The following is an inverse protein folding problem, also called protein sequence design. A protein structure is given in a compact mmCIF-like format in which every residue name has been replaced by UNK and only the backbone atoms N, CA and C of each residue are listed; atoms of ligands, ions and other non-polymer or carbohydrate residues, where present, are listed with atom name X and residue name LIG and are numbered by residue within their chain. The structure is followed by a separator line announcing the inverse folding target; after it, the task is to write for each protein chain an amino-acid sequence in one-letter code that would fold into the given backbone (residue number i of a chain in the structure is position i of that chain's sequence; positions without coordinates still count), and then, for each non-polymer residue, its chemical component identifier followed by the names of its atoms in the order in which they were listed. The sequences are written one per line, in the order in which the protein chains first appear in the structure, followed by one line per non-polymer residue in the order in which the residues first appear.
data_IF_442254470387
#
_entry.id   IF_442254470387
#
_cell.length_a   1.000
_cell.length_b   1.000
_cell.length_c   1.000
_cell.angle_alpha   90.00
_cell.angle_beta   90.00
_cell.angle_gamma   90.00
#
_symmetry.space_group_name_H-M   'P 1'
#
loop_
_entity.id
_entity.type
_entity.pdbx_description
1 polymer ?
#
# COMPACT_ATOMS: atom_id res chain seq x y z
N UNK A 1 -12.87 3.02 -15.73
CA UNK A 1 -11.78 2.89 -14.55
C UNK A 1 -10.61 2.28 -15.25
N UNK A 2 -10.74 1.04 -15.87
CA UNK A 2 -9.62 0.10 -15.95
C UNK A 2 -8.83 0.97 -17.28
N UNK A 3 -9.22 1.37 -18.10
CA UNK A 3 -9.00 2.33 -19.07
C UNK A 3 -7.97 3.91 -18.82
N UNK A 4 -8.19 3.75 -17.51
CA UNK A 4 -7.52 5.12 -16.80
C UNK A 4 -6.45 4.80 -16.22
N UNK A 5 -6.51 4.13 -15.60
CA UNK A 5 -5.43 3.05 -15.31
C UNK A 5 -3.60 2.93 -16.11
N UNK A 6 -4.44 2.14 -17.19
CA UNK A 6 -3.78 2.01 -18.34
C UNK A 6 -2.59 3.09 -18.98
N UNK A 7 -3.21 4.44 -18.76
CA UNK A 7 -2.87 5.99 -19.05
C UNK A 7 -1.66 6.61 -18.26
N UNK A 8 -1.90 6.23 -17.21
CA UNK A 8 -1.50 6.91 -15.98
C UNK A 8 -0.12 6.08 -16.02
N UNK A 9 1.05 6.76 -15.91
CA UNK A 9 2.40 6.02 -15.69
C UNK A 9 2.56 5.50 -14.43
N UNK A 10 2.04 6.17 -13.19
CA UNK A 10 2.41 5.50 -11.67
C UNK A 10 0.84 6.24 -11.54
N UNK A 11 0.01 5.62 -11.00
CA UNK A 11 -1.33 5.18 -9.92
C UNK A 11 -1.01 5.63 -9.35
N UNK A 12 -0.31 4.35 -8.16
CA UNK A 12 0.57 4.53 -7.09
C UNK A 12 1.62 4.43 -7.04
N UNK A 13 2.66 5.04 -6.23
CA UNK A 13 4.02 4.30 -6.05
C UNK A 13 4.31 4.00 -4.86
N UNK A 14 3.68 4.40 -3.71
CA UNK A 14 3.10 3.86 -2.31
C UNK A 14 1.83 3.16 -2.17
N UNK A 15 1.50 1.81 -1.81
CA UNK A 15 0.60 1.03 -1.35
C UNK A 15 0.25 2.20 -0.37
N UNK A 16 -1.36 2.51 -0.86
CA UNK A 16 -2.20 3.09 0.57
C UNK A 16 -2.92 2.47 1.33
N UNK A 17 -2.57 0.84 1.45
CA UNK A 17 -3.15 -0.49 2.47
C UNK A 17 -2.08 -0.18 3.26
N UNK A 18 -2.27 -0.50 4.43
CA UNK A 18 -1.42 -0.96 5.42
C UNK A 18 -1.02 -2.52 5.20
N UNK A 19 0.07 -2.68 5.37
CA UNK A 19 0.66 -3.99 5.36
C UNK A 19 0.71 -4.44 6.99
N UNK A 20 0.63 -3.89 8.28
CA UNK A 20 0.41 -4.90 9.11
C UNK A 20 -1.01 -5.38 9.56
N UNK A 21 -2.19 -4.64 9.29
CA UNK A 21 -3.49 -5.85 9.00
C UNK A 21 -3.11 -6.84 8.06
N UNK A 22 -2.94 -6.76 7.30
CA UNK A 22 -2.93 -8.10 6.23
C UNK A 22 -1.53 -9.14 6.61
N UNK A 23 -0.61 -8.48 7.42
CA UNK A 23 0.24 -9.87 8.17
C UNK A 23 -0.18 -10.18 9.56
N UNK A 24 -1.09 -9.24 10.08
CA UNK A 24 -1.97 -9.74 11.56
C UNK A 24 -3.00 -10.84 10.83
N UNK A 25 -3.97 -10.69 9.85
CA UNK A 25 -4.30 -11.66 9.38
C UNK A 25 -4.13 -12.74 8.60
N UNK A 26 -3.21 -12.91 7.89
CA UNK A 26 -2.58 -14.02 7.14
C UNK A 26 -1.78 -14.72 7.92
N UNK A 27 -1.32 -14.74 8.61
CA UNK A 27 -0.86 -15.61 10.26
C UNK A 27 0.26 -16.84 8.78
N UNK A 28 1.31 -15.96 8.14
CA UNK A 28 1.74 -16.36 6.99
C UNK A 28 2.73 -17.45 8.25
N UNK A 29 3.60 -18.11 7.60
CA UNK A 29 4.34 -19.48 8.09
C UNK A 29 5.43 -19.68 7.21
N UNK A 30 6.58 -20.40 7.59
CA UNK A 30 7.66 -20.50 7.14
C UNK A 30 7.46 -21.75 6.25
N UNK A 31 7.28 -21.85 4.66
CA UNK A 31 7.22 -22.62 3.71
C UNK A 31 5.92 -22.02 2.41
N UNK A 32 4.94 -21.46 3.34
CA UNK A 32 3.39 -20.81 2.92
C UNK A 32 3.74 -20.85 1.31
N UNK A 33 2.81 -20.41 0.58
CA UNK A 33 2.95 -19.41 -0.65
C UNK A 33 2.08 -18.62 -0.84
N UNK A 34 2.93 -17.37 -1.25
CA UNK A 34 1.64 -16.11 -1.09
C UNK A 34 1.41 -15.54 -2.28
N UNK A 35 0.05 -15.21 -2.66
CA UNK A 35 -0.64 -14.24 -3.93
C UNK A 35 -0.33 -12.95 -3.22
N UNK A 36 -0.61 -11.92 -3.87
CA UNK A 36 -0.93 -10.89 -3.72
C UNK A 36 -0.85 -10.00 -5.34
N UNK A 37 -1.26 -8.36 -5.13
CA UNK A 37 -1.30 -7.69 -5.99
C UNK A 37 0.34 -7.20 -5.66
N UNK A 38 0.77 -7.06 -6.55
CA UNK A 38 2.34 -6.14 -7.09
C UNK A 38 2.18 -4.73 -6.04
N UNK A 39 1.41 -3.77 -6.81
CA UNK A 39 1.42 -2.21 -6.74
C UNK A 39 2.02 -1.32 -6.22
N UNK A 40 3.37 -1.45 -7.25
CA UNK A 40 5.04 -0.97 -6.84
C UNK A 40 5.67 -1.80 -6.39
N UNK A 41 5.59 -3.17 -5.56
CA UNK A 41 5.98 -4.60 -4.82
C UNK A 41 6.00 -3.70 -3.29
N UNK A 42 5.75 -2.49 -2.46
CA UNK A 42 5.82 -2.34 -1.11
C UNK A 42 5.30 -3.10 -0.22
N UNK A 43 4.03 -3.68 -0.39
CA UNK A 43 3.18 -4.80 0.57
C UNK A 43 3.99 -6.44 0.33
N UNK A 44 4.05 -6.35 -1.03
CA UNK A 44 4.58 -7.32 -1.55
C UNK A 44 5.95 -7.66 -1.19
N UNK A 45 7.10 -7.08 -0.92
CA UNK A 45 7.89 -7.09 -0.61
C UNK A 45 7.94 -7.61 0.97
N UNK A 46 7.38 -6.83 1.75
CA UNK A 46 7.19 -6.66 3.34
C UNK A 46 6.95 -8.52 3.30
N UNK A 47 5.84 -9.01 2.47
CA UNK A 47 5.28 -10.13 2.96
C UNK A 47 6.46 -11.04 3.27
N UNK A 48 7.93 -10.99 2.40
CA UNK A 48 8.79 -11.52 3.19
C UNK A 48 8.95 -11.97 4.03
N UNK A 49 9.14 -10.85 5.03
CA UNK A 49 9.25 -10.64 6.81
C UNK A 49 8.91 -11.89 6.97
N UNK A 50 7.67 -12.66 6.78
CA UNK A 50 7.10 -13.39 7.56
C UNK A 50 7.79 -15.19 7.10
N UNK A 51 8.69 -15.04 6.48
CA UNK A 51 9.52 -16.38 5.36
C UNK A 51 8.88 -16.97 4.80
N UNK A 52 7.88 -16.61 4.38
CA UNK A 52 7.18 -17.73 3.00
C UNK A 52 8.15 -18.40 1.80
N UNK A 53 7.74 -19.42 1.26
CA UNK A 53 8.38 -19.93 0.13
C UNK A 53 8.48 -19.00 -0.49
N UNK A 54 7.76 -18.59 -1.50
CA UNK A 54 7.92 -17.53 -2.29
C UNK A 54 6.44 -16.57 -1.79
N UNK A 55 6.57 -15.45 -2.75
CA UNK A 55 5.21 -14.20 -2.96
C UNK A 55 5.30 -14.47 -4.65
N UNK A 56 4.08 -14.60 -5.17
CA UNK A 56 3.83 -13.95 -6.46
C UNK A 56 3.15 -13.15 -6.33
N UNK A 57 3.24 -12.35 -7.08
CA UNK A 57 3.50 -10.69 -7.00
C UNK A 57 2.37 -9.94 -9.04
N UNK A 58 1.26 -9.68 -8.59
CA UNK A 58 0.27 -9.98 -9.85
C UNK A 58 0.26 -7.98 -10.33
N UNK A 59 0.27 -7.32 -11.51
CA UNK A 59 0.02 -5.84 -11.76
C UNK A 59 -0.73 -6.36 -13.02
N UNK A 60 -1.81 -5.47 -13.26
CA UNK A 60 -1.94 -4.73 -14.70
C UNK A 60 -1.17 -3.60 -15.05
N UNK A 61 -0.57 -3.13 -14.60
CA UNK A 61 0.38 -2.36 -15.13
C UNK A 61 1.50 -2.46 -14.83
N UNK A 62 2.55 -2.65 -16.52
CA UNK A 62 3.96 -2.56 -16.26
C UNK A 62 4.47 -1.46 -15.85
N UNK A 63 4.50 0.10 -15.71
CA UNK A 63 5.56 0.67 -14.87
C UNK A 63 5.37 0.25 -13.80
N UNK A 64 3.92 0.06 -13.07
CA UNK A 64 3.77 -0.12 -11.41
C UNK A 64 4.86 -1.91 -11.25
N UNK A 65 5.08 -2.98 -11.98
CA UNK A 65 5.64 -3.34 -12.33
C UNK A 65 7.36 -3.33 -12.04
N UNK A 66 7.69 -2.60 -13.57
CA UNK A 66 9.11 -2.34 -13.46
C UNK A 66 9.29 -1.34 -11.92
N UNK A 67 8.45 -0.11 -11.61
CA UNK A 67 8.87 0.08 -10.06
C UNK A 67 9.22 -0.72 -9.11
N UNK A 68 8.29 -2.42 -8.86
CA UNK A 68 8.56 -3.18 -7.98
C UNK A 68 9.88 -3.94 -8.46
N UNK A 69 10.05 -4.72 -9.54
CA UNK A 69 11.39 -5.11 -9.98
C UNK A 69 12.48 -3.85 -10.07
N UNK A 70 12.48 -2.71 -9.53
CA UNK A 70 14.22 -1.75 -9.69
C UNK A 70 14.10 -1.63 -7.97
N UNK A 71 13.16 -1.57 -7.39
CA UNK A 71 13.28 -1.52 -5.73
C UNK A 71 13.64 -2.92 -5.41
N UNK A 72 13.72 -3.94 -5.94
CA UNK A 72 13.61 -5.35 -5.43
C UNK A 72 15.22 -5.75 -5.66
N UNK A 73 15.99 -4.87 -6.95
CA UNK A 73 17.29 -5.04 -7.51
C UNK A 73 18.17 -4.22 -6.89
N UNK A 74 17.62 -3.18 -6.02
CA UNK A 74 18.30 -2.23 -4.74
C UNK A 74 18.38 -2.86 -3.73
N UNK A 75 17.30 -3.77 -3.55
CA UNK A 75 17.43 -4.12 -2.04
C UNK A 75 18.16 -5.86 -2.44
N UNK A 76 18.35 -5.88 -3.24
CA UNK A 76 19.64 -7.34 -3.59
C UNK A 76 20.98 -6.88 -3.37
N UNK A 77 21.16 -5.87 -4.57
CA UNK A 77 22.19 -5.33 -4.41
C UNK A 77 23.15 -3.66 -3.75
N UNK A 78 22.14 -3.77 -3.33
CA UNK A 78 22.71 -1.99 -2.30
C UNK A 78 22.81 -2.22 -0.79
N UNK A 79 23.66 -1.67 -0.37
CA UNK A 79 23.44 -1.12 1.39
C UNK A 79 21.98 -0.46 1.81
N UNK A 80 21.62 -0.70 3.08
CA UNK A 80 20.37 -0.23 3.26
C UNK A 80 20.42 1.38 3.04
N UNK A 81 21.56 2.05 3.15
CA UNK A 81 21.63 3.56 3.30
C UNK A 81 21.56 4.11 1.50
N UNK A 82 22.12 3.15 0.76
CA UNK A 82 22.29 3.58 -1.07
C UNK A 82 20.63 3.46 -0.95
N UNK A 83 19.73 2.45 -0.68
CA UNK A 83 18.70 2.31 -1.03
C UNK A 83 17.97 3.06 -0.75
N UNK A 84 17.68 3.75 0.86
CA UNK A 84 17.16 4.89 1.24
C UNK A 84 17.84 6.53 -0.05
N UNK A 85 18.75 6.73 0.39
CA UNK A 85 19.30 7.52 -1.13
C UNK A 85 18.80 7.38 -1.83
N UNK A 86 18.55 6.68 -2.34
CA UNK A 86 18.14 6.14 -3.75
C UNK A 86 16.57 6.57 -4.18
N UNK A 87 15.51 5.63 -3.06
CA UNK A 87 14.40 5.79 -3.12
C UNK A 87 13.67 7.13 -2.91
N UNK A 88 14.37 7.96 -2.12
CA UNK A 88 13.69 9.11 -2.21
C UNK A 88 13.44 9.41 -0.54
N UNK A 89 13.68 8.75 0.06
CA UNK A 89 12.98 8.99 1.92
C UNK A 89 13.81 10.40 2.00
N UNK A 90 15.27 10.23 2.20
CA UNK A 90 16.08 12.31 2.26
C UNK A 90 16.17 12.85 1.15
N UNK A 91 15.27 13.59 0.67
CA UNK A 91 14.93 14.71 -0.42
C UNK A 91 15.79 15.58 -0.58
N UNK A 92 16.16 16.21 1.00
CA UNK A 92 16.22 17.18 1.05
C UNK A 92 18.12 17.14 1.35
N UNK A 93 18.41 15.90 2.19
CA UNK A 93 19.78 15.89 2.02
C UNK A 93 20.64 15.22 1.38
N UNK A 94 19.84 14.57 0.54
CA UNK A 94 20.38 13.81 -0.67
C UNK A 94 19.76 14.61 -1.92
N UNK A 95 21.44 14.81 -3.12
CA UNK A 95 20.97 15.48 -3.94
C UNK A 95 21.00 14.63 -5.21
N UNK A 96 20.19 14.87 -6.49
CA UNK A 96 19.83 14.20 -7.66
C UNK A 96 20.67 13.31 -8.07
N UNK A 97 22.14 14.15 -8.26
CA UNK A 97 23.10 13.55 -9.20
C UNK A 97 23.23 12.09 -8.31
N UNK A 98 23.64 12.34 -6.73
CA UNK A 98 23.65 11.07 -6.51
C UNK A 98 22.70 9.70 -6.55
N UNK A 99 21.41 10.09 -6.77
CA UNK A 99 20.62 9.10 -7.20
C UNK A 99 20.76 8.78 -8.83
N UNK A 100 21.25 9.34 -9.14
CA UNK A 100 21.53 8.93 -10.91
C UNK A 100 23.08 8.39 -10.84
N UNK A 101 23.73 8.68 -9.75
CA UNK A 101 24.72 7.65 -9.57
C UNK A 101 24.72 6.14 -8.98
N UNK A 102 24.11 6.24 -8.20
CA UNK A 102 23.38 4.67 -7.40
C UNK A 102 22.69 3.85 -8.93
N UNK A 103 21.72 4.84 -9.37
CA UNK A 103 21.20 3.84 -10.76
C UNK A 103 22.08 3.13 -11.57
N UNK A 104 23.06 3.99 -11.85
CA UNK A 104 24.24 4.17 -12.54
C UNK A 104 24.49 2.59 -12.33
N UNK A 105 24.79 2.38 -11.12
CA UNK A 105 25.44 0.71 -10.57
C UNK A 105 24.67 -0.35 -10.53
N UNK A 106 23.38 0.16 -10.19
CA UNK A 106 22.28 -0.90 -10.15
C UNK A 106 21.86 -1.59 -11.75
N UNK A 107 22.01 -0.18 -12.68
CA UNK A 107 21.25 -0.90 -14.11
C UNK A 107 22.02 -2.01 -14.70
N UNK A 108 22.60 -2.36 -14.77
CA UNK A 108 23.23 -3.71 -15.55
C UNK A 108 22.98 -4.89 -14.35
N UNK A 109 22.14 -4.79 -13.18
CA UNK A 109 21.60 -6.35 -12.36
C UNK A 109 19.90 -5.93 -13.12
N UNK A 110 19.47 -5.19 -13.95
CA UNK A 110 17.86 -4.92 -13.98
C UNK A 110 17.99 -5.86 -15.61
N UNK A 111 16.69 -6.41 -15.51
CA UNK A 111 16.15 -7.00 -16.99
C UNK A 111 15.90 -6.32 -17.88
N UNK A 112 15.89 -6.30 -19.50
CA UNK A 112 16.02 -4.98 -20.15
C UNK A 112 15.11 -4.27 -20.24
N UNK A 113 13.90 -5.10 -20.28
CA UNK A 113 12.78 -4.09 -20.22
C UNK A 113 12.75 -2.80 -19.07
N UNK A 114 12.98 -3.25 -17.90
CA UNK A 114 12.89 -2.92 -16.96
C UNK A 114 14.43 -1.72 -16.96
N UNK A 115 15.35 -1.77 -17.22
CA UNK A 115 15.96 -1.10 -17.66
C UNK A 115 16.13 0.15 -18.46
N UNK A 116 15.54 -0.81 -19.83
CA UNK A 116 15.16 0.69 -21.17
C UNK A 116 13.78 1.88 -20.45
N UNK A 117 13.35 0.82 -19.69
CA UNK A 117 12.16 1.77 -18.60
C UNK A 117 12.68 3.00 -18.02
N UNK A 118 13.86 2.35 -16.91
CA UNK A 118 14.28 3.67 -16.27
C UNK A 118 15.21 4.61 -16.91
N UNK A 119 15.90 3.76 -18.15
CA UNK A 119 16.67 4.73 -18.57
C UNK A 119 16.51 5.90 -19.44
N UNK A 120 14.82 5.51 -19.49
CA UNK A 120 14.21 7.05 -19.61
C UNK A 120 13.47 8.03 -18.76
N UNK A 121 13.99 7.25 -17.51
CA UNK A 121 13.11 7.93 -16.44
C UNK A 121 13.85 9.42 -15.20
N UNK A 122 14.52 9.69 -16.15
CA UNK A 122 16.01 10.11 -15.53
C UNK A 122 15.41 11.08 -14.29
N UNK A 123 14.66 11.75 -14.61
CA UNK A 123 13.73 12.79 -13.58
C UNK A 123 13.03 12.04 -12.29
N UNK A 124 12.46 11.40 -12.50
CA UNK A 124 11.76 10.48 -11.71
C UNK A 124 13.04 9.69 -11.19
N UNK A 125 13.92 9.50 -11.51
CA UNK A 125 15.43 9.10 -10.41
C UNK A 125 15.99 10.06 -9.48
N UNK A 126 15.69 11.13 -10.42
CA UNK A 126 16.32 12.89 -10.01
C UNK A 126 15.16 12.83 -8.53
N UNK A 127 14.38 12.75 -9.20
CA UNK A 127 13.08 13.01 -7.77
C UNK A 127 12.94 12.25 -6.31
N UNK A 128 13.53 10.91 -6.55
CA UNK A 128 13.44 9.79 -5.75
C UNK A 128 11.72 9.12 -6.14
N UNK A 129 12.38 8.05 -6.61
CA UNK A 129 11.32 6.89 -7.29
C UNK A 129 9.74 6.93 -6.12
N UNK A 130 9.93 6.85 -4.95
CA UNK A 130 8.86 6.76 -3.82
C UNK A 130 7.95 7.95 -4.08
N UNK A 131 8.49 8.91 -4.55
CA UNK A 131 7.47 10.27 -4.93
C UNK A 131 6.36 10.57 -6.04
N UNK A 132 6.93 9.59 -7.09
CA UNK A 132 6.29 10.11 -8.91
C UNK A 132 5.66 9.34 -9.07
N UNK A 133 4.48 9.01 -7.92
CA UNK A 133 2.95 8.33 -8.13
C UNK A 133 1.98 9.92 -8.34
N UNK A 134 0.73 9.24 -9.17
CA UNK A 134 -0.37 10.51 -9.44
C UNK A 134 -1.32 10.36 -8.06
N UNK A 135 -1.35 9.78 -7.53
CA UNK A 135 -1.63 9.89 -6.11
C UNK A 135 -0.34 10.45 -4.96
N UNK A 136 0.15 9.97 -4.88
CA UNK A 136 1.19 10.68 -3.91
C UNK A 136 1.37 12.21 -3.92
N UNK A 137 1.70 12.67 -5.74
CA UNK A 137 1.65 13.90 -5.75
C UNK A 137 0.57 15.15 -5.35
N UNK A 138 -0.57 14.17 -5.06
CA UNK A 138 -2.18 14.64 -4.89
C UNK A 138 -2.06 14.93 -3.05
N UNK A 139 -1.22 14.19 -2.43
CA UNK A 139 -0.89 13.97 -0.96
C UNK A 139 0.02 15.28 -0.65
N UNK A 140 1.12 15.70 -1.78
CA UNK A 140 2.27 16.01 -1.44
C UNK A 140 1.79 17.55 -1.52
N UNK A 141 0.93 18.08 -2.79
CA UNK A 141 -0.03 19.05 -2.51
C UNK A 141 -0.67 19.35 -1.66
N UNK A 142 -1.35 18.45 -0.74
CA UNK A 142 -2.31 18.80 0.60
C UNK A 142 -1.27 19.39 1.69
N UNK A 143 -0.30 18.01 1.33
CA UNK A 143 0.49 18.83 2.84
C UNK A 143 1.23 20.20 3.26
N UNK A 144 1.12 20.56 1.42
CA UNK A 144 2.22 22.06 1.43
C UNK A 144 0.43 22.99 1.91
N UNK A 145 -0.79 22.76 1.42
CA UNK A 145 -1.70 23.72 1.88
C UNK A 145 -2.30 23.35 3.39
N UNK A 146 -1.73 22.33 4.09
CA UNK A 146 -2.03 22.19 5.59
C UNK A 146 -0.91 23.14 6.56
N UNK A 147 0.31 23.02 6.10
CA UNK A 147 1.62 23.82 5.98
C UNK A 147 1.24 25.51 6.06
N UNK A 148 0.53 25.69 4.85
CA UNK A 148 0.32 27.18 4.51
C UNK A 148 -0.82 27.98 4.52
N UNK A 149 -1.72 27.12 5.23
CA UNK A 149 -2.96 27.43 5.35
C UNK A 149 -3.78 27.40 7.08
N UNK A 150 -3.12 26.10 7.35
CA UNK A 150 -4.14 25.17 8.37
C UNK A 150 -3.13 25.14 9.75
N UNK A 151 -1.75 24.89 9.80
CA UNK A 151 -1.30 24.60 10.89
C UNK A 151 0.13 24.90 11.06
N UNK A 152 0.93 25.31 11.95
CA UNK A 152 2.54 25.66 12.10
C UNK A 152 3.54 24.34 12.07
N UNK A 153 4.83 24.47 11.61
CA UNK A 153 5.68 23.38 11.40
C UNK A 153 5.87 22.62 12.45
N UNK A 154 6.35 23.37 13.64
CA UNK A 154 6.37 22.86 14.66
C UNK A 154 5.36 21.89 15.13
N UNK A 155 4.08 22.08 15.52
CA UNK A 155 2.78 21.62 15.67
C UNK A 155 3.04 20.00 14.87
N UNK A 156 3.30 20.10 13.69
CA UNK A 156 3.04 19.13 12.59
C UNK A 156 4.13 17.83 13.22
N UNK A 157 5.70 18.58 13.58
CA UNK A 157 6.40 17.97 13.91
C UNK A 157 6.21 17.00 15.45
N UNK A 158 6.03 17.80 16.70
CA UNK A 158 5.60 18.06 17.62
C UNK A 158 4.60 16.37 17.28
N UNK A 159 3.47 16.86 16.76
CA UNK A 159 2.29 15.41 16.46
C UNK A 159 2.98 14.29 15.86
N UNK A 160 3.50 14.56 15.00
CA UNK A 160 3.91 13.18 14.05
C UNK A 160 5.30 12.92 15.09
N UNK A 161 5.81 13.22 15.94
CA UNK A 161 6.52 12.59 17.07
C UNK A 161 5.65 12.02 18.30
N UNK A 162 4.78 11.95 18.34
CA UNK A 162 4.00 11.69 19.81
C UNK A 162 3.47 10.57 19.32
N UNK A 163 3.54 9.19 20.56
CA UNK A 163 2.53 7.89 20.70
C UNK A 163 3.27 7.47 21.93
N UNK A 164 3.98 7.73 22.88
CA UNK A 164 4.08 7.34 24.01
C UNK A 164 3.36 7.32 25.22
N UNK A 165 2.41 8.76 25.09
CA UNK A 165 0.92 8.16 25.53
C UNK A 165 0.19 9.12 24.67
N UNK A 166 -0.52 7.79 24.72
CA UNK A 166 -1.75 8.22 23.18
C UNK A 166 -3.10 8.96 24.01
N UNK A 167 -3.48 9.55 25.81
CA UNK A 167 -4.18 10.29 25.82
C UNK A 167 -3.61 11.78 25.71
N UNK A 168 -2.51 11.89 25.82
CA UNK A 168 -1.61 13.49 25.53
C UNK A 168 -1.80 13.56 23.88
N UNK A 169 -1.44 12.39 23.22
CA UNK A 169 -1.53 12.68 21.58
C UNK A 169 -3.22 12.91 21.01
N UNK A 170 -3.94 12.46 21.89
CA UNK A 170 -5.57 12.74 21.74
C UNK A 170 -5.87 13.89 22.05
N UNK A 171 -5.41 14.07 22.92
CA UNK A 171 -5.69 15.56 23.49
C UNK A 171 -5.17 16.81 22.57
N UNK A 172 -3.67 16.61 22.07
CA UNK A 172 -2.79 17.20 21.37
C UNK A 172 -3.58 17.37 20.02
N UNK A 173 -4.14 16.35 19.09
CA UNK A 173 -4.95 16.23 18.26
C UNK A 173 -6.12 17.31 18.51
N UNK A 174 -6.87 17.38 18.97
CA UNK A 174 -8.19 17.69 19.29
C UNK A 174 -7.86 19.62 19.38
N UNK A 175 -6.72 19.71 20.36
CA UNK A 175 -6.63 20.88 20.80
C UNK A 175 -5.49 21.68 19.71
N UNK A 176 -4.58 21.67 19.40
CA UNK A 176 -3.82 21.53 18.09
C UNK A 176 -4.28 21.28 17.00
N UNK A 177 -4.24 20.38 16.28
CA UNK A 177 -4.02 19.87 14.65
C UNK A 177 -5.98 19.60 14.45
N UNK A 178 -6.94 19.66 15.16
CA UNK A 178 -8.17 19.08 14.94
C UNK A 178 -8.89 20.96 14.75
N UNK A 179 -7.97 22.01 14.31
CA UNK A 179 -8.66 23.47 14.04
C UNK A 179 -9.98 23.33 12.99
N UNK A 180 -10.80 24.57 12.82
CA UNK A 180 -11.67 24.57 12.01
C UNK A 180 -10.95 24.75 9.66
N UNK A 181 -9.39 25.44 10.26
CA UNK A 181 -9.02 25.39 9.18
C UNK A 181 -8.91 24.35 9.07
N UNK A 182 -8.14 23.25 9.63
CA UNK A 182 -7.62 22.04 9.11
C UNK A 182 -8.59 21.03 8.56
N UNK A 183 -9.69 21.22 9.00
CA UNK A 183 -10.70 20.63 8.79
C UNK A 183 -11.45 20.91 7.80
N UNK A 184 -11.43 22.39 7.22
CA UNK A 184 -11.83 22.85 5.99
C UNK A 184 -10.68 22.16 4.72
N UNK A 185 -9.54 22.59 5.23
CA UNK A 185 -9.07 22.38 4.29
C UNK A 185 -8.59 20.68 3.75
N UNK A 186 -9.17 19.93 4.72
CA UNK A 186 -9.25 18.19 4.66
C UNK A 186 -10.58 17.90 3.63
N UNK A 187 -11.40 18.82 4.49
CA UNK A 187 -13.03 18.66 3.40
C UNK A 187 -13.08 19.31 1.94
N UNK A 188 -12.41 20.16 2.29
CA UNK A 188 -12.32 20.95 -0.11
C UNK A 188 -11.63 19.74 -0.34
N UNK A 189 -10.36 19.30 0.02
CA UNK A 189 -9.57 18.36 -0.62
C UNK A 189 -10.01 17.12 -0.99
N UNK A 190 -10.76 16.48 0.09
CA UNK A 190 -10.93 14.87 0.13
C UNK A 190 -12.14 15.09 -0.85
N UNK A 191 -13.22 16.08 -0.65
CA UNK A 191 -14.13 15.85 -1.79
C UNK A 191 -13.61 16.74 -3.23
N UNK A 192 -12.75 17.56 -3.51
CA UNK A 192 -12.24 17.09 -4.55
C UNK A 192 -11.59 16.41 -5.10
N UNK A 193 -10.63 15.39 -4.24
CA UNK A 193 -10.23 14.06 -4.86
C UNK A 193 -11.01 13.15 -5.63
N UNK A 194 -11.93 12.85 -4.90
CA UNK A 194 -13.46 12.28 -5.64
C UNK A 194 -13.91 12.45 -6.69
N UNK A 195 -13.74 13.52 -6.54
CA UNK A 195 -14.87 14.11 -7.71
C UNK A 195 -14.27 14.43 -9.51
N UNK A 196 -12.12 13.99 -9.21
CA UNK A 196 -11.62 13.42 -10.52
C UNK A 196 -11.73 11.46 -10.50
N UNK A 197 -12.05 11.00 -9.69
CA UNK A 197 -12.57 9.50 -9.98
C UNK A 197 -13.62 9.34 -10.20
N UNK A 198 -13.73 9.62 -11.42
CA UNK A 198 -15.30 9.07 -12.13
C UNK A 198 -16.34 9.13 -11.11
N UNK A 199 -17.37 10.09 -11.20
CA UNK A 199 -18.26 10.35 -10.06
C UNK A 199 -19.99 9.40 -10.69
N UNK A 200 -19.52 8.12 -11.96
CA UNK A 200 -20.59 7.61 -12.24
C UNK A 200 -19.89 6.21 -11.37
N UNK A 201 -18.77 5.79 -10.85
CA UNK A 201 -19.04 4.32 -9.82
C UNK A 201 -18.95 4.94 -8.79
N UNK A 202 -18.59 5.95 -7.86
CA UNK A 202 -18.36 6.41 -6.49
C UNK A 202 -20.10 6.87 -6.35
N UNK A 203 -20.75 5.57 -5.25
CA UNK A 203 -22.13 5.63 -5.14
C UNK A 203 -22.35 7.08 -4.12
N UNK A 204 -23.06 7.82 -3.94
CA UNK A 204 -23.39 8.86 -3.42
C UNK A 204 -23.89 8.77 -1.80
N UNK A 205 -22.11 8.99 -1.39
CA UNK A 205 -21.87 8.95 -0.30
C UNK A 205 -20.89 9.65 -0.05
N UNK A 206 -21.07 10.12 1.32
CA UNK A 206 -20.04 11.47 1.98
C UNK A 206 -18.90 10.95 2.30
N UNK A 207 -17.77 11.04 1.23
CA UNK A 207 -16.40 10.26 1.17
C UNK A 207 -15.40 10.89 2.30
N UNK A 208 -15.86 12.53 2.06
CA UNK A 208 -15.25 13.38 2.67
C UNK A 208 -14.87 13.26 4.48
N UNK A 209 -16.21 12.74 4.83
CA UNK A 209 -16.82 12.57 6.14
C UNK A 209 -16.14 11.00 6.68
N UNK A 210 -16.28 10.10 5.48
CA UNK A 210 -15.85 9.33 6.08
C UNK A 210 -14.58 9.15 6.06
N UNK A 211 -13.52 9.16 5.67
CA UNK A 211 -11.96 9.59 5.61
C UNK A 211 -11.93 10.38 6.77
N UNK A 212 -12.67 11.54 6.98
CA UNK A 212 -12.11 12.24 7.84
C UNK A 212 -12.31 11.62 9.44
N UNK A 213 -13.27 11.11 9.69
CA UNK A 213 -13.89 9.96 10.88
C UNK A 213 -12.85 9.52 10.96
N UNK A 214 -12.55 8.20 10.55
CA UNK A 214 -11.22 7.76 10.34
C UNK A 214 -10.01 8.13 10.95
N UNK A 215 -9.67 9.02 9.90
CA UNK A 215 -8.03 10.03 10.52
C UNK A 215 -8.07 10.12 11.92
N UNK A 216 -9.24 10.36 12.21
CA UNK A 216 -9.75 11.05 13.51
C UNK A 216 -9.89 9.95 14.66
N UNK A 217 -9.81 8.58 13.99
CA UNK A 217 -10.13 7.66 15.28
C UNK A 217 -8.32 6.77 15.01
N UNK A 218 -8.09 6.79 13.91
CA UNK A 218 -6.24 6.60 14.10
C UNK A 218 -5.45 7.30 14.09
N UNK A 219 -5.68 8.98 14.44
CA UNK A 219 -4.69 10.08 15.00
C UNK A 219 -4.95 10.05 16.40
N UNK A 220 -5.95 9.61 17.28
CA UNK A 220 -6.54 9.53 18.61
C UNK A 220 -5.93 8.12 19.43
N UNK A 221 -5.47 7.01 18.32
CA UNK A 221 -5.28 5.57 19.21
C UNK A 221 -4.39 5.18 18.26
N UNK A 222 -3.53 5.39 17.50
CA UNK A 222 -2.61 4.97 16.86
C UNK A 222 -0.95 6.22 16.96
N UNK A 223 0.00 5.09 17.68
CA UNK A 223 1.37 6.47 18.07
C UNK A 223 1.55 6.76 16.59
N UNK A 224 1.30 8.01 16.31
CA UNK A 224 2.12 8.93 15.03
C UNK A 224 3.65 9.06 14.58
N UNK A 225 4.43 8.65 15.91
CA UNK A 225 5.90 7.95 15.32
C UNK A 225 5.81 7.05 14.49
N UNK A 226 4.45 5.92 14.71
CA UNK A 226 4.64 4.90 13.93
C UNK A 226 3.71 4.66 12.36
N UNK A 227 3.02 5.96 12.38
CA UNK A 227 2.40 6.43 11.46
C UNK A 227 3.22 6.94 10.11
N UNK A 228 3.84 5.96 8.92
CA UNK A 228 4.25 6.42 7.89
C UNK A 228 3.05 7.28 7.04
N UNK A 229 1.87 7.09 6.96
CA UNK A 229 1.01 7.45 6.05
C UNK A 229 1.21 8.94 7.05
N UNK A 230 0.58 9.01 8.31
CA UNK A 230 0.09 10.53 8.26
C UNK A 230 1.74 11.41 8.33
N UNK A 231 2.68 10.85 8.18
CA UNK A 231 3.93 11.42 8.13
C UNK A 231 3.98 12.12 6.53
N UNK A 232 3.85 11.34 5.63
CA UNK A 232 3.09 11.75 4.13
C UNK A 232 2.16 12.68 4.08
N UNK A 233 0.84 12.30 4.33
CA UNK A 233 -0.04 13.46 4.54
C UNK A 233 0.24 14.43 5.32
N UNK A 234 0.85 14.97 6.03
CA UNK A 234 1.24 16.20 6.76
C UNK A 234 2.45 16.85 6.29
N UNK A 235 3.52 15.99 5.00
CA UNK A 235 4.72 16.88 5.02
C UNK A 235 4.94 16.49 3.67
N UNK A 236 4.35 15.27 2.87
CA UNK A 236 4.18 14.95 1.78
C UNK A 236 5.54 14.15 0.91
N UNK A 237 5.85 13.79 1.88
CA UNK A 237 7.59 12.96 1.82
C UNK A 237 7.75 12.33 2.93
N UNK A 238 8.78 11.86 3.21
CA UNK A 238 9.28 11.02 4.34
C UNK A 238 10.60 12.63 4.88
N UNK A 239 10.71 11.75 6.36
CA UNK A 239 12.19 13.02 7.13
C UNK A 239 12.80 11.35 7.18
N UNK A 240 12.95 10.26 7.59
CA UNK A 240 13.92 9.06 8.00
C UNK A 240 13.73 8.99 9.13
N UNK A 241 12.57 10.20 10.48
CA UNK A 241 12.76 10.39 11.73
C UNK A 241 11.72 9.58 12.38
N UNK A 242 11.17 9.32 11.44
CA UNK A 242 9.85 8.05 12.06
C UNK A 242 9.59 7.44 11.34
N UNK A 243 8.89 6.05 12.18
CA UNK A 243 8.82 4.83 11.35
C UNK A 243 8.69 4.52 9.88
N UNK A 244 9.31 4.12 9.04
CA UNK A 244 9.39 4.25 7.78
C UNK A 244 8.63 2.88 7.42
N UNK A 245 7.99 2.55 5.96
CA UNK A 245 7.30 1.64 6.13
C UNK A 245 8.68 0.35 5.72
N UNK A 246 7.92 -0.85 6.42
CA UNK A 246 8.66 -2.19 6.73
C UNK A 246 9.92 -2.24 5.99
N UNK A 247 9.52 -2.44 4.51
CA UNK A 247 10.23 -2.73 3.61
C UNK A 247 11.33 -1.63 2.95
N UNK A 248 11.51 -0.53 3.69
CA UNK A 248 12.48 0.60 3.92
C UNK A 248 13.18 0.72 5.31
N UNK A 249 12.98 0.38 6.22
CA UNK A 249 13.42 0.07 7.93
C UNK A 249 14.86 -1.14 7.49
N UNK A 250 15.67 -0.43 8.28
CA UNK A 250 17.21 -0.93 8.23
C UNK A 250 17.31 -2.04 9.29
N UNK A 251 16.11 -2.59 10.26
CA UNK A 251 16.19 -4.02 10.52
C UNK A 251 16.17 -4.89 10.19
N UNK A 252 15.24 -4.56 8.69
CA UNK A 252 14.16 -5.45 7.89
C UNK A 252 15.60 -6.10 6.88
N UNK A 253 16.25 -4.99 6.60
CA UNK A 253 16.94 -4.84 5.12
C UNK A 253 17.28 -6.33 5.01
N UNK A 254 18.43 -6.88 5.63
CA UNK A 254 19.25 -7.66 5.73
C UNK A 254 18.47 -9.13 5.40
N UNK A 255 17.07 -9.57 6.05
CA UNK A 255 16.21 -10.33 6.05
C UNK A 255 15.59 -10.24 4.67
N UNK A 256 15.03 -9.07 4.34
CA UNK A 256 14.80 -8.68 2.69
C UNK A 256 15.69 -9.17 1.90
N UNK A 257 16.89 -8.25 1.58
CA UNK A 257 18.04 -8.81 1.09
C UNK A 257 18.22 -10.44 0.44
N UNK A 258 18.56 -11.21 1.98
CA UNK A 258 18.49 -12.35 1.74
C UNK A 258 17.17 -13.30 1.14
N UNK A 259 16.03 -12.54 1.38
CA UNK A 259 14.48 -13.46 0.38
C UNK A 259 14.15 -13.02 -0.53
N UNK A 260 14.49 -11.46 -1.09
CA UNK A 260 13.87 -10.84 -1.90
C UNK A 260 13.85 -11.70 -3.82
N UNK A 261 14.94 -12.82 -3.42
CA UNK A 261 15.00 -13.94 -4.86
C UNK A 261 13.69 -14.81 -4.94
N UNK A 262 12.89 -15.15 -3.65
CA UNK A 262 11.38 -15.43 -3.34
C UNK A 262 10.31 -14.85 -4.34
N UNK A 263 10.46 -13.66 -5.02
CA UNK A 263 9.67 -12.67 -5.77
C UNK A 263 9.15 -13.55 -7.02
N UNK A 264 7.97 -13.51 -7.41
CA UNK A 264 7.67 -13.83 -8.82
C UNK A 264 6.73 -12.90 -9.09
N UNK A 265 7.25 -11.52 -10.07
CA UNK A 265 6.85 -10.88 -10.44
C UNK A 265 5.72 -11.50 -11.95
N UNK A 266 4.45 -11.19 -12.08
CA UNK A 266 3.36 -11.47 -13.22
C UNK A 266 2.91 -9.85 -13.75
N UNK A 267 2.67 -10.40 -14.33
CA UNK A 267 2.27 -9.17 -15.26
C UNK A 267 0.51 -10.12 -16.30
N UNK A 268 -0.99 -9.18 -15.64
CA UNK A 268 -1.94 -10.04 -16.08
C UNK A 268 -3.15 -9.03 -15.56
N UNK A 269 -4.11 -9.36 -15.94
CA UNK A 269 -5.44 -8.66 -15.20
C UNK A 269 -5.68 -9.88 -14.21
N UNK A 270 -6.65 -9.69 -12.92
CA UNK A 270 -6.32 -10.46 -11.57
C UNK A 270 -7.51 -11.18 -11.88
N UNK A 271 -8.60 -11.10 -12.28
CA UNK A 271 -10.24 -11.74 -12.84
C UNK A 271 -9.66 -12.90 -13.96
N UNK A 272 -8.90 -12.48 -14.94
CA UNK A 272 -8.45 -13.52 -16.05
C UNK A 272 -7.22 -14.26 -15.70
N UNK A 273 -6.09 -13.86 -14.53
CA UNK A 273 -5.04 -14.78 -14.24
C UNK A 273 -5.78 -15.46 -13.08
N UNK A 274 -6.72 -15.49 -12.64
CA UNK A 274 -7.29 -16.14 -11.06
C UNK A 274 -8.10 -17.66 -11.61
N UNK A 275 -8.85 -16.93 -12.81
CA UNK A 275 -9.78 -18.42 -13.74
C UNK A 275 -9.02 -19.37 -14.37
N UNK A 276 -7.70 -18.69 -14.88
CA UNK A 276 -6.85 -19.64 -15.50
C UNK A 276 -5.87 -20.56 -15.21
N UNK A 277 -5.33 -19.74 -13.41
CA UNK A 277 -4.44 -20.23 -12.56
C UNK A 277 -4.47 -21.95 -12.24
N UNK A 278 -5.99 -22.46 -11.92
CA UNK A 278 -5.99 -23.69 -12.13
C UNK A 278 -5.84 -24.64 -13.02
N UNK A 279 -5.95 -24.31 -14.38
CA UNK A 279 -5.23 -24.94 -15.60
C UNK A 279 -3.83 -25.68 -15.74
N UNK A 280 -2.34 -24.45 -15.23
CA UNK A 280 -2.18 -24.46 -15.41
C UNK A 280 -0.90 -25.67 -14.03
N UNK A 281 -1.40 -26.31 -13.21
CA UNK A 281 -1.14 -27.40 -12.58
C UNK A 281 -0.19 -26.89 -11.53
N UNK A 282 0.14 -25.80 -11.25
CA UNK A 282 1.31 -24.93 -10.23
C UNK A 282 0.46 -25.07 -8.69
N UNK A 283 1.53 -25.35 -7.87
CA UNK A 283 0.90 -25.76 -6.62
C UNK A 283 0.22 -24.13 -6.01
N UNK A 284 -0.89 -24.82 -5.27
CA UNK A 284 -1.85 -23.57 -4.79
C UNK A 284 -1.24 -22.70 -3.46
N UNK A 285 -1.92 -21.78 -3.22
CA UNK A 285 -1.37 -21.06 -2.01
C UNK A 285 -2.30 -21.02 -0.55
N UNK A 286 -1.33 -20.97 -0.14
CA UNK A 286 -1.83 -20.59 1.53
C UNK A 286 -2.27 -19.40 2.32
N UNK A 287 -1.83 -18.18 1.02
CA UNK A 287 -2.26 -16.96 1.97
C UNK A 287 -2.40 -15.89 0.39
N UNK A 288 -3.85 -15.36 -0.11
CA UNK A 288 -3.91 -14.82 -1.38
C UNK A 288 -4.25 -13.39 -0.88
N UNK A 289 -3.62 -12.05 -1.24
CA UNK A 289 -3.98 -10.66 -0.88
C UNK A 289 -4.52 -10.33 -1.85
N UNK A 290 -5.46 -9.51 -1.74
CA UNK A 290 -6.26 -9.24 -2.96
C UNK A 290 -6.79 -7.56 -3.07
N UNK A 291 -6.41 -6.60 -2.75
CA UNK A 291 -7.04 -5.18 -2.69
C UNK A 291 -7.65 -5.16 -4.30
N UNK A 292 -8.79 -4.32 -3.73
CA UNK A 292 -9.70 -3.61 -4.87
C UNK A 292 -10.50 -4.56 -5.74
N UNK A 293 -10.34 -5.70 -4.91
CA UNK A 293 -11.63 -6.82 -6.06
C UNK A 293 -13.03 -6.05 -6.10
N UNK A 294 -13.53 -5.36 -4.75
CA UNK A 294 -14.96 -4.66 -5.06
C UNK A 294 -15.00 -3.37 -6.06
N UNK A 295 -13.72 -2.63 -5.49
CA UNK A 295 -13.61 -1.40 -6.21
C UNK A 295 -14.41 -0.94 -7.78
N UNK A 296 -13.67 -1.88 -8.63
CA UNK A 296 -14.00 -1.85 -10.12
C UNK A 296 -14.62 -2.85 -10.87
N UNK A 297 -15.17 -3.66 -10.06
CA UNK A 297 -15.96 -5.34 -10.33
C UNK A 297 -17.00 -5.13 -10.14
N UNK A 298 -18.22 -5.59 -11.51
CA UNK A 298 -19.71 -6.17 -11.13
C UNK A 298 -19.33 -7.00 -9.46
N UNK A 299 -20.75 -7.04 -9.27
CA UNK A 299 -21.13 -7.89 -8.21
C UNK A 299 -20.92 -9.39 -8.59
N UNK A 300 -21.01 -9.81 -10.14
CA UNK A 300 -20.85 -11.09 -10.45
C UNK A 300 -19.26 -11.24 -10.80
N UNK A 301 -18.72 -10.09 -11.68
CA UNK A 301 -17.15 -10.43 -11.41
C UNK A 301 -16.24 -10.60 -9.94
N UNK A 302 -16.80 -9.94 -9.02
CA UNK A 302 -16.23 -10.04 -7.48
C UNK A 302 -16.42 -11.44 -7.18
N UNK A 303 -17.25 -11.84 -6.81
CA UNK A 303 -18.50 -13.44 -6.50
C UNK A 303 -16.88 -14.36 -7.28
N UNK A 304 -16.97 -14.50 -8.92
CA UNK A 304 -16.20 -15.11 -9.61
C UNK A 304 -14.43 -15.18 -8.75
N UNK A 305 -14.62 -13.84 -9.17
CA UNK A 305 -13.06 -13.91 -8.61
C UNK A 305 -12.52 -14.07 -6.88
N UNK A 306 -13.44 -13.60 -6.08
CA UNK A 306 -13.57 -14.56 -4.67
C UNK A 306 -13.88 -16.22 -4.65
N UNK A 307 -14.40 -16.71 -5.30
CA UNK A 307 -14.49 -18.07 -6.00
C UNK A 307 -13.19 -18.47 -6.68
N UNK A 308 -12.78 -17.79 -7.54
CA UNK A 308 -11.70 -18.34 -8.16
C UNK A 308 -10.19 -18.29 -7.26
N UNK A 309 -10.65 -17.30 -6.00
CA UNK A 309 -9.07 -17.29 -5.12
C UNK A 309 -9.43 -18.22 -4.27
N UNK A 310 -10.70 -18.84 -3.97
CA UNK A 310 -10.68 -20.09 -2.65
C UNK A 310 -10.02 -21.34 -3.37
N UNK A 311 -10.90 -21.80 -5.22
CA UNK A 311 -10.09 -22.80 -5.70
C UNK A 311 -8.75 -22.96 -5.84
N UNK A 312 -7.98 -21.65 -5.81
CA UNK A 312 -6.19 -22.33 -5.67
C UNK A 312 -5.95 -21.69 -5.06
N UNK A 313 -6.66 -21.83 -3.23
CA UNK A 313 -6.11 -21.92 -2.16
C UNK A 313 -5.67 -23.43 -1.67
N UNK A 314 -5.17 -23.60 -0.62
CA UNK A 314 -4.68 -24.76 0.26
C UNK A 314 -6.16 -24.53 1.17
N UNK A 315 -6.87 -26.02 1.73
CA UNK A 315 -7.39 -25.65 3.17
C UNK A 315 -6.25 -25.30 4.27
N UNK A 316 -7.41 -24.76 4.50
CA UNK A 316 -6.26 -23.49 5.69
C UNK A 316 -6.03 -21.95 5.33
N UNK A 317 -5.79 -22.01 4.10
CA UNK A 317 -5.10 -20.80 3.59
C UNK A 317 -6.32 -19.64 3.99
N UNK A 318 -5.60 -18.67 3.63
CA UNK A 318 -6.20 -16.93 3.99
C UNK A 318 -6.35 -16.49 2.83
N UNK A 319 -7.90 -15.85 2.67
CA UNK A 319 -8.10 -14.72 1.80
C UNK A 319 -8.19 -13.65 2.41
N UNK A 320 -7.53 -12.49 2.04
CA UNK A 320 -7.92 -11.16 2.60
C UNK A 320 -8.20 -10.27 1.27
N UNK A 321 -8.52 -9.11 2.00
CA UNK A 321 -9.25 -8.33 0.68
C UNK A 321 -9.87 -6.62 1.00
N UNK A 322 -9.03 -5.36 0.43
CA UNK A 322 -9.58 -4.19 1.28
C UNK A 322 -10.47 -3.89 -0.28
N UNK A 323 -11.20 -3.26 0.25
CA UNK A 323 -12.69 -2.31 -0.22
C UNK A 323 -12.53 -0.71 -0.38
N UNK A 324 -12.63 0.06 -0.95
CA UNK A 324 -12.48 1.68 -0.89
C UNK A 324 -14.09 1.53 -0.29
N UNK A 325 -13.55 2.76 1.11
CA UNK A 325 -14.79 2.77 2.18
C UNK A 325 -15.95 3.37 0.94
N UNK A 326 -17.16 3.06 1.66
CA UNK A 326 -18.65 2.89 0.97
C UNK A 326 -18.58 1.90 -0.14
N UNK A 327 -17.89 0.71 -0.83
CA UNK A 327 -18.37 -0.14 -1.39
C UNK A 327 -19.02 -1.19 -0.43
N UNK A 328 -19.46 -1.86 -0.40
CA UNK A 328 -20.23 -2.70 0.47
C UNK A 328 -20.26 -3.67 0.00
N UNK A 329 -19.12 -4.44 -0.97
CA UNK A 329 -19.12 -5.90 -1.14
C UNK A 329 -18.34 -6.57 0.19
N UNK A 330 -19.15 -7.83 0.41
CA UNK A 330 -18.91 -8.73 1.71
C UNK A 330 -18.75 -10.22 0.59
N UNK A 331 -18.28 -11.52 1.28
CA UNK A 331 -18.18 -12.70 0.81
C UNK A 331 -19.66 -13.25 0.38
N UNK A 332 -19.28 -13.89 -0.77
CA UNK A 332 -20.32 -14.16 -1.71
C UNK A 332 -21.14 -15.40 -0.78
N UNK A 333 -22.42 -15.04 -0.44
CA UNK A 333 -23.05 -15.86 0.89
C UNK A 333 -23.62 -17.48 0.55
N UNK A 334 -23.40 -17.69 -0.58
CA UNK A 334 -23.65 -19.18 -1.31
C UNK A 334 -21.88 -20.13 -0.33
N UNK A 335 -20.68 -18.85 -0.73
CA UNK A 335 -19.49 -20.10 0.04
C UNK A 335 -19.01 -19.72 1.40
N UNK A 336 -19.94 -19.05 2.05
CA UNK A 336 -20.43 -19.20 3.92
C UNK A 336 -20.22 -20.34 4.01
N UNK A 337 -19.53 -20.99 5.10
CA UNK A 337 -19.66 -22.48 5.66
C UNK A 337 -19.89 -23.18 4.99
N UNK A 338 -19.64 -23.45 3.56
CA UNK A 338 -18.75 -24.61 2.64
C UNK A 338 -17.81 -24.64 2.14
N UNK A 339 -17.33 -23.43 1.32
CA UNK A 339 -16.18 -23.30 0.77
C UNK A 339 -15.32 -22.27 1.36
N UNK A 340 -15.59 -21.52 3.05
CA UNK A 340 -14.87 -20.37 2.85
C UNK A 340 -15.70 -20.10 5.11
N UNK A 341 -14.60 -20.01 5.70
CA UNK A 341 -15.36 -19.94 7.30
C UNK A 341 -14.67 -17.84 6.98
N UNK A 342 -15.92 -17.04 7.32
CA UNK A 342 -15.46 -15.63 7.81
C UNK A 342 -14.89 -15.59 8.56
N UNK A 343 -13.65 -14.68 9.39
CA UNK A 343 -12.90 -14.54 10.60
C UNK A 343 -13.30 -13.14 11.17
N UNK A 344 -14.22 -12.78 11.52
CA UNK A 344 -15.08 -11.96 11.70
C UNK A 344 -14.06 -10.95 13.19
N UNK A 345 -13.47 -12.53 14.01
CA UNK A 345 -12.80 -11.78 15.48
C UNK A 345 -11.32 -11.44 14.74
N UNK A 346 -10.55 -11.73 13.83
CA UNK A 346 -9.50 -11.66 12.49
C UNK A 346 -9.49 -9.83 11.98
N UNK A 347 -10.81 -9.72 11.19
CA UNK A 347 -11.23 -8.56 11.08
C UNK A 347 -11.47 -8.03 11.83
N UNK A 348 -11.79 -7.77 12.91
CA UNK A 348 -11.67 -6.51 13.51
C UNK A 348 -10.78 -5.93 14.69
N UNK A 349 -9.75 -7.68 15.21
CA UNK A 349 -8.66 -7.23 15.13
C UNK A 349 -7.39 -6.45 14.26
N UNK A 350 -7.33 -7.09 13.26
CA UNK A 350 -6.48 -6.56 12.41
C UNK A 350 -6.73 -4.58 11.63
N UNK A 351 -8.37 -4.34 12.06
CA UNK A 351 -8.26 -2.85 11.81
C UNK A 351 -8.10 -2.27 12.29
N UNK A 352 -7.94 -2.82 13.68
CA UNK A 352 -6.91 -1.74 15.08
C UNK A 352 -5.59 -1.46 14.11
N UNK A 353 -5.28 -2.78 13.58
CA UNK A 353 -3.71 -1.82 13.14
C UNK A 353 -3.51 -1.17 12.18
N UNK A 354 -4.44 -0.76 11.15
CA UNK A 354 -4.47 -0.42 10.18
C UNK A 354 -4.35 1.45 10.13
N UNK A 355 -2.95 1.87 9.52
CA UNK A 355 -2.82 3.00 10.04
C UNK A 355 -3.09 3.86 8.75
N UNK A 356 -4.04 3.65 7.53
CA UNK A 356 -4.43 4.05 6.85
C UNK A 356 -5.62 4.69 6.88
N UNK A 357 -5.87 5.73 6.90
CA UNK A 357 -7.64 6.02 6.19
C UNK A 357 -8.51 5.99 5.15
N UNK A 358 -8.27 5.26 4.22
CA UNK A 358 -8.64 4.83 3.30
C UNK A 358 -9.67 4.32 2.92
N UNK A 359 -8.98 2.88 3.36
CA UNK A 359 -10.11 1.70 3.06
C UNK A 359 -10.95 1.23 4.43
N UNK A 360 -11.89 0.48 3.87
CA UNK A 360 -13.10 -0.63 4.53
C UNK A 360 -11.91 -0.99 5.62
N UNK A 361 -12.79 -1.58 6.63
CA UNK A 361 -12.22 -2.41 7.50
C UNK A 361 -11.28 -4.08 6.37
N UNK A 362 -10.22 -4.34 6.78
CA UNK A 362 -9.94 -5.81 5.93
C UNK A 362 -11.35 -6.98 6.09
N UNK A 363 -11.62 -7.57 5.03
CA UNK A 363 -11.98 -8.48 4.66
C UNK A 363 -10.82 -10.10 5.58
N UNK A 364 -11.31 -10.95 6.36
CA UNK A 364 -10.66 -11.98 6.15
C UNK A 364 -11.83 -13.56 6.51
N UNK A 365 -11.33 -14.51 5.30
CA UNK A 365 -11.86 -15.93 5.24
C UNK A 365 -10.99 -16.83 5.22
N UNK A 366 -11.38 -18.24 6.10
CA UNK A 366 -10.44 -19.59 6.00
C UNK A 366 -10.98 -20.10 4.68
N UNK A 367 -10.28 -21.20 3.76
CA UNK A 367 -10.72 -21.58 2.84
C UNK A 367 -10.75 -22.72 3.80
N UNK A 368 -12.54 -23.39 3.63
CA UNK A 368 -12.79 -25.18 4.61
C UNK A 368 -11.77 -26.05 3.59
#
# INVERSE_FOLDING_TARGET
PVFFIVRIRFFFIQNWEDIAPIRHAMEIKSGDRIFTIASCGANAMTLLLDDPADVVALDLSIPQLHLAKLQAACIKHLTHQEFIDFAGVDRENVKPEERVRIYKEIRKALAPDVREFWDSMKSEIEFGVIHCGTFDTIFRNAAEDMVYVALDKRDIKTFLGMGDDIEEQANFFEEVINTKHWRKAMYRRAYNQLKDFDNSIIPDVDYGTLFYRRMVDIYKSIPMKENHFAEYFFTGGYSGKYKLREYLQEENFATLKDRIGRMQWVHGELTDWLAKYPSTQQPKFDGICVSNIADWLSLANHNAAIESAAKISNPGGRIVFWNLKGMPKYWPSEMINKTIKVEHELEASATLLDRSPIWEPLRVATVL
#
